data_IF_154695088727
#
_entry.id   IF_154695088727
#
_cell.length_a   1.000
_cell.length_b   1.000
_cell.length_c   1.000
_cell.angle_alpha   90.00
_cell.angle_beta   90.00
_cell.angle_gamma   90.00
#
_symmetry.space_group_name_H-M   'P 1'
#
loop_
_entity.id
_entity.type
_entity.pdbx_description
1 polymer ?
#
# COMPACT_ATOMS: atom_id res chain seq x y z
N UNK A 1 -14.74 19.90 -5.37
CA UNK A 1 -14.40 18.34 -4.81
C UNK A 1 -14.58 17.67 -5.79
N UNK A 2 -14.74 17.27 -7.19
CA UNK A 2 -14.18 16.75 -8.38
C UNK A 2 -12.86 16.61 -8.16
N UNK A 3 -11.92 17.25 -8.40
CA UNK A 3 -10.52 17.28 -8.30
C UNK A 3 -9.55 16.64 -7.01
N UNK A 4 -10.17 16.71 -5.92
CA UNK A 4 -9.92 16.26 -4.53
C UNK A 4 -10.62 14.80 -4.47
N UNK A 5 -11.47 14.29 -5.64
CA UNK A 5 -12.12 13.04 -5.89
C UNK A 5 -11.00 12.01 -6.61
N UNK A 6 -10.79 12.57 -7.81
CA UNK A 6 -10.00 12.40 -8.71
C UNK A 6 -8.18 11.98 -8.25
N UNK A 7 -7.64 13.05 -6.96
CA UNK A 7 -6.63 12.67 -6.70
C UNK A 7 -6.46 11.64 -5.78
N UNK A 8 -7.54 11.54 -5.08
CA UNK A 8 -7.83 10.17 -3.91
C UNK A 8 -8.01 8.75 -5.00
N UNK A 9 -8.68 8.97 -5.58
CA UNK A 9 -8.99 7.63 -6.71
C UNK A 9 -7.52 7.43 -7.17
N UNK A 10 -7.00 8.43 -7.72
CA UNK A 10 -5.73 8.53 -8.60
C UNK A 10 -4.72 7.47 -7.61
N UNK A 11 -4.67 7.99 -6.03
CA UNK A 11 -3.51 7.52 -5.03
C UNK A 11 -4.26 6.05 -4.82
N UNK A 12 -5.38 5.86 -4.80
CA UNK A 12 -5.87 4.20 -4.52
C UNK A 12 -5.35 3.42 -5.28
N UNK A 13 -6.07 3.76 -6.54
CA UNK A 13 -5.58 3.44 -8.08
C UNK A 13 -3.97 2.76 -7.87
N UNK A 14 -3.06 3.55 -7.80
CA UNK A 14 -2.08 3.05 -8.13
C UNK A 14 -1.40 2.17 -6.91
N UNK A 15 -1.74 2.71 -5.77
CA UNK A 15 -1.30 2.19 -4.60
C UNK A 15 -1.65 0.38 -4.18
N UNK A 16 -3.08 0.31 -4.38
CA UNK A 16 -3.77 -0.47 -4.37
C UNK A 16 -3.44 -1.51 -5.72
N UNK A 17 -4.05 -0.91 -6.83
CA UNK A 17 -3.33 -1.89 -7.77
C UNK A 17 -2.04 -2.06 -7.83
N UNK A 18 -0.97 -1.36 -7.72
CA UNK A 18 0.29 -2.10 -7.51
C UNK A 18 0.56 -2.31 -6.90
N UNK A 19 0.28 -3.32 -5.29
CA UNK A 19 0.39 -3.82 -4.47
C UNK A 19 -0.68 -5.06 -5.06
N UNK A 20 -1.46 -4.96 -5.78
CA UNK A 20 -2.11 -6.21 -6.56
C UNK A 20 -1.29 -6.87 -7.29
N UNK A 21 -0.69 -6.09 -7.95
CA UNK A 21 0.01 -6.33 -9.39
C UNK A 21 1.51 -6.73 -8.71
N UNK A 22 2.44 -6.25 -7.88
CA UNK A 22 3.47 -6.98 -7.09
C UNK A 22 3.48 -8.23 -6.44
N UNK A 23 2.11 -8.19 -5.59
CA UNK A 23 1.74 -9.75 -4.66
C UNK A 23 1.45 -10.66 -5.74
N UNK A 24 0.34 -10.35 -6.39
CA UNK A 24 -0.59 -11.82 -7.55
C UNK A 24 0.32 -12.15 -8.65
N UNK A 25 0.83 -10.94 -9.26
CA UNK A 25 1.60 -11.08 -10.33
C UNK A 25 2.85 -11.83 -11.05
N UNK A 26 3.64 -10.26 -10.11
CA UNK A 26 5.08 -10.38 -10.38
C UNK A 26 5.67 -10.95 -9.47
N UNK A 27 4.97 -11.55 -8.21
CA UNK A 27 5.79 -12.18 -7.14
C UNK A 27 6.08 -13.92 -7.52
N UNK A 28 5.02 -14.46 -8.30
CA UNK A 28 4.58 -15.97 -8.41
C UNK A 28 5.82 -16.18 -9.58
N UNK A 29 5.70 -15.33 -10.72
CA UNK A 29 6.75 -15.33 -11.53
C UNK A 29 8.18 -15.11 -11.02
N UNK A 30 8.49 -14.02 -10.31
CA UNK A 30 9.76 -14.15 -9.76
C UNK A 30 10.25 -15.34 -9.20
N UNK A 31 9.14 -15.64 -8.42
CA UNK A 31 9.41 -17.05 -7.73
C UNK A 31 9.79 -18.52 -8.44
N UNK A 32 9.54 -18.60 -9.43
CA UNK A 32 9.62 -19.80 -10.46
C UNK A 32 10.65 -19.50 -11.19
N UNK A 33 10.64 -18.27 -11.99
CA UNK A 33 12.01 -18.24 -12.95
C UNK A 33 13.16 -17.85 -12.36
N UNK A 34 13.52 -17.63 -10.55
CA UNK A 34 14.55 -16.90 -10.54
C UNK A 34 14.98 -17.54 -9.23
N UNK A 35 16.20 -17.67 -9.15
CA UNK A 35 17.07 -18.70 -7.67
C UNK A 35 17.28 -17.07 -7.16
N UNK A 36 17.25 -17.43 -5.89
CA UNK A 36 16.98 -16.05 -4.65
C UNK A 36 18.28 -15.32 -4.94
N UNK A 37 19.42 -15.45 -5.09
CA UNK A 37 20.48 -14.47 -5.42
C UNK A 37 20.60 -13.64 -6.82
N UNK A 38 19.07 -13.75 -7.62
CA UNK A 38 19.09 -13.33 -8.39
C UNK A 38 16.92 -12.12 -8.30
N UNK A 39 16.51 -13.57 -7.48
CA UNK A 39 15.10 -12.85 -7.00
C UNK A 39 15.16 -11.67 -5.92
N UNK A 40 16.24 -11.79 -5.01
CA UNK A 40 16.40 -10.64 -4.00
C UNK A 40 16.76 -9.67 -4.05
N UNK A 41 17.56 -9.08 -5.05
CA UNK A 41 17.51 -8.02 -5.72
C UNK A 41 16.95 -7.46 -6.68
N UNK A 42 16.12 -8.68 -7.16
CA UNK A 42 15.15 -7.82 -8.40
C UNK A 42 13.93 -7.05 -7.17
N UNK A 43 13.27 -7.84 -5.75
CA UNK A 43 12.43 -6.86 -5.28
C UNK A 43 13.28 -5.43 -4.47
N UNK A 44 14.93 -6.11 -4.14
CA UNK A 44 15.02 -5.08 -3.25
C UNK A 44 14.94 -3.26 -4.55
N UNK A 45 15.13 -3.67 -5.41
CA UNK A 45 15.22 -2.53 -6.79
C UNK A 45 13.50 -2.28 -7.28
N UNK A 46 13.06 -3.33 -7.15
CA UNK A 46 11.42 -2.90 -7.44
C UNK A 46 10.95 -1.88 -6.72
N UNK A 47 11.42 -2.26 -4.74
CA UNK A 47 10.40 -1.50 -4.22
C UNK A 47 11.51 -0.32 -3.60
N UNK A 48 12.76 -0.04 -4.13
CA UNK A 48 13.34 1.06 -4.21
C UNK A 48 12.49 2.25 -5.46
N UNK A 49 11.97 1.81 -5.99
CA UNK A 49 10.54 2.45 -7.20
C UNK A 49 9.68 2.30 -6.62
N UNK A 50 9.01 1.37 -6.14
CA UNK A 50 7.51 1.64 -6.08
C UNK A 50 7.24 2.24 -4.60
N UNK A 51 7.89 1.80 -3.69
CA UNK A 51 7.78 2.71 -2.73
C UNK A 51 7.90 4.59 -2.41
N UNK A 52 8.39 4.99 -3.01
CA UNK A 52 8.57 6.69 -3.46
C UNK A 52 6.79 6.74 -3.86
N UNK A 53 6.51 6.46 -4.84
CA UNK A 53 5.51 6.21 -5.74
C UNK A 53 4.23 6.05 -4.51
N UNK A 54 4.19 5.14 -3.64
CA UNK A 54 3.70 4.63 -2.60
C UNK A 54 3.43 6.21 -2.02
N UNK A 55 4.43 6.62 -0.99
CA UNK A 55 4.15 7.24 -0.26
C UNK A 55 3.71 8.57 -0.99
N UNK A 56 3.90 9.16 -2.03
CA UNK A 56 3.07 10.11 -2.61
C UNK A 56 1.60 9.86 -2.86
N UNK A 57 1.12 8.64 -3.24
CA UNK A 57 -0.20 8.26 -2.85
C UNK A 57 -0.97 8.01 -1.99
N UNK A 58 -0.50 7.89 -0.72
CA UNK A 58 -0.28 8.22 0.48
C UNK A 58 -0.89 9.35 1.05
N UNK A 59 -0.14 10.64 0.49
CA UNK A 59 -0.07 11.74 1.01
C UNK A 59 -1.47 12.36 -0.01
N UNK A 60 -1.26 11.80 -1.36
CA UNK A 60 -2.69 12.28 -2.04
C UNK A 60 -3.92 11.55 -1.48
N UNK A 61 -4.07 10.47 -1.15
CA UNK A 61 -5.11 9.83 -0.47
C UNK A 61 -5.72 10.77 0.93
N UNK A 62 -4.54 11.28 2.04
CA UNK A 62 -5.13 10.99 3.00
C UNK A 62 -5.06 12.79 2.79
N UNK A 63 -4.82 13.88 2.41
CA UNK A 63 -5.04 15.17 2.34
C UNK A 63 -6.43 15.45 1.30
N UNK A 64 -6.32 15.08 0.01
CA UNK A 64 -7.90 14.86 -0.10
C UNK A 64 -8.93 14.15 0.55
N UNK A 65 -8.66 13.13 1.33
CA UNK A 65 -9.83 12.63 1.88
C UNK A 65 -10.08 13.55 3.29
N UNK A 66 -9.16 14.02 3.92
CA UNK A 66 -9.53 15.07 5.25
C UNK A 66 -9.94 16.48 4.46
N UNK A 67 -9.58 16.75 3.23
CA UNK A 67 -10.10 18.09 2.39
C UNK A 67 -11.95 17.72 2.15
N UNK A 68 -12.24 16.78 1.80
CA UNK A 68 -13.12 16.19 1.02
C UNK A 68 -14.47 15.88 2.68
N UNK A 69 -13.60 15.54 3.85
CA UNK A 69 -14.25 15.61 5.27
C UNK A 69 -14.53 16.96 5.85
N UNK A 70 -13.78 17.77 5.64
CA UNK A 70 -14.02 18.88 6.01
C UNK A 70 -14.83 20.42 5.45
N UNK A 71 -15.14 20.13 4.05
CA UNK A 71 -15.87 20.54 2.98
C UNK A 71 -17.36 19.48 3.18
N UNK A 72 -18.08 18.76 3.73
CA UNK A 72 -18.95 17.71 4.22
C UNK A 72 -19.38 17.77 6.11
N UNK A 73 -18.95 19.53 6.28
CA UNK A 73 -18.91 19.57 7.91
C UNK A 73 -18.08 18.72 8.91
N UNK A 74 -17.28 18.40 8.97
CA UNK A 74 -16.06 17.67 9.23
C UNK A 74 -16.22 16.27 9.82
N UNK A 75 -15.74 15.66 11.10
CA UNK A 75 -15.67 14.36 11.10
C UNK A 75 -17.33 14.17 11.95
N UNK A 76 -18.01 15.19 12.82
CA UNK A 76 -19.40 14.79 13.16
C UNK A 76 -20.68 14.47 12.15
N UNK A 77 -19.97 15.00 11.07
CA UNK A 77 -20.99 14.86 9.80
C UNK A 77 -20.96 14.19 8.92
N UNK A 78 -20.13 13.66 8.68
CA UNK A 78 -19.83 12.53 7.89
C UNK A 78 -20.94 10.29 7.96
N UNK A 79 -20.78 10.09 7.43
CA UNK A 79 -21.88 9.19 7.73
C UNK A 79 -20.56 7.51 8.42
N UNK A 80 -21.16 6.88 8.86
CA UNK A 80 -20.57 5.98 9.56
C UNK A 80 -19.69 5.56 7.89
N UNK A 81 -19.86 4.94 7.13
CA UNK A 81 -18.56 4.69 5.90
C UNK A 81 -17.42 5.14 5.82
N UNK A 82 -17.17 6.32 5.88
CA UNK A 82 -16.23 7.42 6.13
C UNK A 82 -15.43 7.53 6.98
N UNK A 83 -15.77 7.02 8.20
CA UNK A 83 -15.16 6.80 9.52
C UNK A 83 -14.57 5.24 9.37
N UNK A 84 -15.34 4.50 8.54
CA UNK A 84 -15.00 3.61 8.53
C UNK A 84 -13.24 3.42 7.40
N UNK A 85 -13.78 3.80 6.51
CA UNK A 85 -12.81 4.66 5.42
C UNK A 85 -11.46 4.90 5.80
N UNK A 86 -11.72 6.01 6.58
CA UNK A 86 -10.39 7.01 6.94
C UNK A 86 -9.89 5.70 8.35
N UNK A 87 -10.65 5.04 9.30
CA UNK A 87 -9.92 4.38 10.28
C UNK A 87 -9.31 3.18 9.84
N UNK A 88 -9.42 2.34 7.91
CA UNK A 88 -8.90 1.23 7.57
C UNK A 88 -7.76 2.49 7.03
N UNK A 89 -7.79 2.97 6.27
CA UNK A 89 -6.61 4.28 5.74
C UNK A 89 -5.34 4.32 6.64
N UNK A 90 -5.82 4.53 7.72
CA UNK A 90 -5.04 4.61 8.81
C UNK A 90 -4.12 3.49 9.31
N UNK A 91 -4.90 2.24 9.39
CA UNK A 91 -3.77 1.00 9.44
C UNK A 91 -3.56 0.77 8.80
N UNK A 92 -4.27 0.58 7.33
CA UNK A 92 -2.65 1.18 6.15
C UNK A 92 -1.50 1.86 5.81
N UNK A 93 -1.75 2.88 6.22
CA UNK A 93 -0.65 3.85 6.35
C UNK A 93 0.27 3.10 7.65
N UNK A 94 -0.43 1.92 8.87
CA UNK A 94 0.70 2.31 9.37
C UNK A 94 1.47 0.92 8.98
N UNK A 95 0.58 -0.15 8.69
CA UNK A 95 1.36 -0.96 7.99
C UNK A 95 2.28 -1.09 6.94
N UNK A 96 1.88 -0.05 6.52
CA UNK A 96 3.09 0.38 5.00
C UNK A 96 4.46 0.95 5.60
N UNK A 97 4.10 2.10 6.74
CA UNK A 97 5.25 2.82 7.53
C UNK A 97 6.00 1.59 8.57
N UNK A 98 5.39 0.58 9.09
CA UNK A 98 5.96 -0.28 9.32
C UNK A 98 7.66 -1.45 8.36
N UNK A 99 6.78 -1.44 7.14
CA UNK A 99 7.03 -2.46 6.26
C UNK A 99 8.21 -1.51 5.50
N UNK A 100 8.31 0.20 5.32
CA UNK A 100 8.99 0.85 4.63
C UNK A 100 10.44 0.63 5.73
N UNK A 101 9.90 1.47 6.64
CA UNK A 101 11.35 1.19 7.97
C UNK A 101 11.92 0.02 8.50
N UNK A 102 11.72 -1.11 8.72
CA UNK A 102 11.87 -2.49 9.23
C UNK A 102 12.47 -3.08 8.38
N UNK A 103 11.43 -3.83 7.66
CA UNK A 103 11.37 -5.41 6.85
C UNK A 103 12.66 -4.88 5.30
N UNK A 104 11.89 -3.40 4.71
CA UNK A 104 12.59 -3.04 4.06
C UNK A 104 14.09 -2.72 4.20
N UNK A 105 14.29 -1.84 5.19
CA UNK A 105 15.24 -2.47 5.60
C UNK A 105 16.79 -2.40 5.73
N UNK A 106 16.34 -3.87 6.37
CA UNK A 106 16.53 -5.19 6.40
C UNK A 106 16.79 -5.95 5.43
N UNK A 107 15.52 -6.10 4.18
CA UNK A 107 16.33 -6.75 2.67
C UNK A 107 17.52 -6.18 2.04
N UNK A 108 17.27 -4.69 2.23
CA UNK A 108 17.98 -3.94 1.46
C UNK A 108 19.75 -4.13 1.89
N UNK A 109 20.11 -4.39 3.00
CA UNK A 109 21.26 -4.57 3.57
C UNK A 109 21.40 -6.04 3.82
N UNK A 110 20.82 -7.19 3.70
CA UNK A 110 21.31 -8.57 3.84
C UNK A 110 21.30 -8.46 2.08
N UNK A 111 20.78 -7.87 1.00
CA UNK A 111 21.09 -8.03 -0.28
C UNK A 111 22.62 -7.30 -0.59
N UNK A 112 22.81 -6.46 0.28
CA UNK A 112 23.69 -5.76 0.06
C UNK A 112 25.15 -6.93 0.53
N UNK A 113 24.44 -7.49 1.73
CA UNK A 113 25.43 -8.19 2.45
C UNK A 113 25.74 -9.49 1.67
N UNK A 114 25.08 -10.08 0.31
CA UNK A 114 24.61 -11.19 0.27
C UNK A 114 24.12 -12.36 1.17
N UNK A 115 24.00 -11.38 2.21
CA UNK A 115 23.05 -12.61 3.35
C UNK A 115 21.97 -13.32 2.61
N UNK A 116 21.80 -14.27 1.57
CA UNK A 116 20.78 -14.65 0.93
C UNK A 116 19.53 -14.86 2.27
N UNK A 117 19.53 -15.68 3.20
CA UNK A 117 18.55 -16.08 4.27
C UNK A 117 18.12 -15.23 5.02
N UNK A 118 18.72 -14.20 5.72
CA UNK A 118 18.09 -13.09 6.12
C UNK A 118 17.61 -12.01 5.18
N UNK A 119 17.75 -11.44 3.82
CA UNK A 119 17.25 -11.19 2.76
C UNK A 119 15.90 -12.05 2.61
N UNK A 120 15.93 -13.23 2.57
CA UNK A 120 14.51 -13.98 2.04
C UNK A 120 13.36 -14.17 3.28
N UNK A 121 13.70 -14.01 4.80
CA UNK A 121 13.19 -13.51 6.08
C UNK A 121 11.98 -12.66 5.57
N UNK A 122 13.35 -11.50 5.53
CA UNK A 122 12.34 -10.10 5.52
C UNK A 122 11.58 -9.73 4.31
N UNK A 123 12.00 -10.60 2.98
CA UNK A 123 11.20 -10.25 2.07
C UNK A 123 9.45 -11.40 2.67
N UNK A 124 9.70 -11.74 3.30
CA UNK A 124 8.54 -12.78 3.59
C UNK A 124 7.67 -12.31 4.12
N UNK A 125 8.49 -11.24 5.30
CA UNK A 125 7.36 -10.40 6.18
C UNK A 125 7.03 -9.12 5.83
N UNK A 126 7.57 -8.95 4.11
CA UNK A 126 7.07 -7.62 3.54
C UNK A 126 6.10 -8.12 2.82
N UNK A 127 6.07 -9.56 2.04
CA UNK A 127 5.10 -10.32 1.64
C UNK A 127 3.37 -10.45 2.26
N UNK A 128 4.03 -10.80 3.48
CA UNK A 128 2.57 -10.60 4.44
C UNK A 128 2.20 -9.65 4.87
N UNK A 129 2.74 -8.51 5.07
CA UNK A 129 2.08 -7.52 5.33
C UNK A 129 1.64 -6.93 4.29
N UNK A 130 2.24 -6.76 2.72
CA UNK A 130 1.87 -6.31 1.95
C UNK A 130 -0.14 -6.98 1.36
N UNK A 131 0.50 -8.47 1.87
CA UNK A 131 -0.87 -8.94 1.73
C UNK A 131 -2.07 -8.74 2.28
N UNK A 132 -1.57 -8.40 3.30
CA UNK A 132 -2.94 -8.11 4.77
C UNK A 132 -3.46 -6.75 4.35
N UNK A 133 -2.34 -5.55 3.57
CA UNK A 133 -2.73 -4.56 3.20
C UNK A 133 -3.20 -4.34 2.10
N UNK A 134 -3.10 -5.24 1.02
CA UNK A 134 -4.41 -5.46 0.10
C UNK A 134 -5.57 -5.71 -0.07
N UNK A 135 -5.26 -6.91 1.39
CA UNK A 135 -6.75 -6.92 1.70
C UNK A 135 -7.71 -6.06 2.62
N UNK A 136 -7.15 -5.11 2.91
CA UNK A 136 -7.65 -4.28 3.79
C UNK A 136 -7.95 -3.30 2.63
N UNK A 137 -7.26 -2.58 1.59
CA UNK A 137 -7.41 -1.74 0.53
C UNK A 137 -8.37 -2.38 -0.44
N UNK A 138 -8.82 -3.48 -0.32
CA UNK A 138 -10.26 -4.33 -1.42
C UNK A 138 -11.09 -4.13 -0.38
N UNK A 139 -11.36 -4.31 0.56
CA UNK A 139 -12.32 -3.43 1.48
C UNK A 139 -12.28 -2.30 1.69
N UNK A 140 -11.70 -1.74 1.75
CA UNK A 140 -11.97 -0.14 1.82
C UNK A 140 -12.66 0.42 0.32
N UNK A 141 -12.26 0.15 -0.67
CA UNK A 141 -12.46 -0.07 -2.44
C UNK A 141 -14.51 -0.31 -1.94
N UNK A 142 -14.62 -1.46 -1.10
CA UNK A 142 -16.08 -2.30 -1.23
C UNK A 142 -16.84 -1.17 -0.31
N UNK A 143 -16.37 -0.78 0.49
CA UNK A 143 -17.03 0.38 1.49
C UNK A 143 -17.77 1.69 0.71
N UNK A 144 -16.47 1.79 -0.20
CA UNK A 144 -16.38 3.38 -0.38
C UNK A 144 -17.73 2.82 -1.74
N UNK A 145 -17.51 1.87 -2.24
CA UNK A 145 -18.31 1.50 -3.55
C UNK A 145 -19.93 0.96 -3.22
N UNK A 146 -20.31 0.58 -2.17
CA UNK A 146 -21.62 -0.40 -1.25
C UNK A 146 -22.12 0.44 -0.31
N UNK A 147 -21.18 1.53 0.04
CA UNK A 147 -21.81 2.24 1.11
C UNK A 147 -23.16 3.64 0.04
N UNK A 148 -23.25 3.53 -0.76
CA UNK A 148 -24.11 4.35 -1.72
C UNK A 148 -23.80 5.71 -1.51
N UNK A 149 -22.15 5.85 -1.09
CA UNK A 149 -21.93 7.72 -1.01
C UNK A 149 -21.46 7.91 -2.48
N UNK A 150 -22.57 8.65 -2.76
CA UNK A 150 -22.56 9.40 -4.64
C UNK A 150 -21.47 10.42 -3.90
N UNK A 151 -20.43 10.50 -5.01
CA UNK A 151 -19.27 11.77 -4.85
C UNK A 151 -20.01 12.35 -5.79
#
# INVERSE_FOLDING_TARGET
>A
MAFAIFLHVLGVVIWVGGMYFAHQMLRPVAADLLAPPQRLPLWARVFERFFPVVWISVVLILLSGLYMIMLLGGFKAIALSIHAMFGIGLVMMLVFCFVYFIPYGKLVRAVAAQEWKQAGDALATIRKLIGFNLILGLINIAVAALSRIVF
#
